data_IF_626471083823
#
_entry.id   IF_626471083823
#
_cell.length_a   1.000
_cell.length_b   1.000
_cell.length_c   1.000
_cell.angle_alpha   90.00
_cell.angle_beta   90.00
_cell.angle_gamma   90.00
#
_symmetry.space_group_name_H-M   'P 1'
#
loop_
_entity.id
_entity.type
_entity.pdbx_description
1 polymer ?
#
# COMPACT_ATOMS: atom_id res chain seq x y z
N UNK A 1 -16.18 16.69 -29.29
CA UNK A 1 -14.75 17.23 -29.07
C UNK A 1 -14.11 16.98 -28.30
N UNK A 2 -12.31 16.91 -28.62
CA UNK A 2 -11.20 16.35 -27.55
C UNK A 2 -11.29 16.76 -26.48
N UNK A 3 -11.57 16.37 -25.39
CA UNK A 3 -11.43 16.34 -24.28
C UNK A 3 -9.95 16.67 -24.07
N UNK A 4 -10.15 18.11 -23.11
CA UNK A 4 -9.28 18.84 -22.56
C UNK A 4 -8.20 18.06 -20.90
N UNK A 5 -7.29 18.22 -20.49
CA UNK A 5 -6.45 17.98 -19.34
C UNK A 5 -5.77 18.56 -18.98
N UNK A 6 -6.38 19.66 -17.90
CA UNK A 6 -5.73 20.42 -17.21
C UNK A 6 -4.36 19.73 -16.35
N UNK A 7 -3.29 19.80 -16.21
CA UNK A 7 -2.26 18.96 -15.46
C UNK A 7 -1.47 20.35 -14.74
N UNK A 8 -0.99 20.30 -13.87
CA UNK A 8 -0.40 21.20 -12.59
C UNK A 8 1.01 20.91 -13.41
N UNK A 9 2.26 21.63 -13.35
CA UNK A 9 3.37 21.02 -13.69
C UNK A 9 4.16 20.71 -12.28
N UNK A 10 5.17 19.65 -11.73
CA UNK A 10 5.44 19.59 -10.71
C UNK A 10 6.40 20.46 -10.69
N UNK A 11 7.18 20.78 -11.12
CA UNK A 11 8.25 21.65 -11.24
C UNK A 11 8.00 22.95 -10.73
N UNK A 12 7.26 23.68 -11.98
CA UNK A 12 7.07 25.22 -11.81
C UNK A 12 5.19 25.40 -11.09
N UNK A 13 4.42 25.24 -11.14
CA UNK A 13 3.17 24.65 -11.03
C UNK A 13 2.25 25.71 -11.67
N UNK A 14 2.99 25.88 -12.91
CA UNK A 14 2.14 26.34 -13.77
C UNK A 14 1.00 25.14 -14.22
N UNK A 15 -0.63 25.83 -14.44
CA UNK A 15 -1.30 24.95 -15.17
C UNK A 15 -1.28 24.69 -16.99
N UNK A 16 -1.39 23.52 -17.02
CA UNK A 16 -0.69 23.05 -19.16
C UNK A 16 -2.37 22.52 -19.39
N UNK A 17 -3.08 23.04 -20.12
CA UNK A 17 -3.75 22.30 -21.13
C UNK A 17 -3.58 21.84 -22.15
N UNK A 18 -3.92 20.25 -21.76
CA UNK A 18 -3.21 19.17 -23.24
C UNK A 18 -4.50 18.26 -23.34
N UNK A 19 -4.41 18.73 -25.04
CA UNK A 19 -5.53 18.06 -25.61
C UNK A 19 -5.04 16.24 -25.23
N UNK A 20 -6.29 15.07 -24.99
CA UNK A 20 -5.88 13.88 -24.26
C UNK A 20 -4.63 12.73 -25.31
N UNK A 21 -4.96 13.71 -26.60
CA UNK A 21 -4.48 12.94 -27.95
C UNK A 21 -2.68 13.33 -28.16
N UNK A 22 -2.22 14.11 -27.05
CA UNK A 22 -0.79 14.76 -26.89
C UNK A 22 -0.45 13.84 -25.63
N UNK A 23 -1.31 13.06 -24.70
CA UNK A 23 -0.70 12.81 -23.50
C UNK A 23 0.10 11.41 -23.85
N UNK A 24 0.10 10.67 -24.79
CA UNK A 24 1.19 9.92 -25.66
C UNK A 24 2.79 10.45 -25.52
N UNK A 25 2.43 11.69 -25.97
CA UNK A 25 3.86 12.24 -26.38
C UNK A 25 4.88 13.25 -25.74
N UNK A 26 4.42 12.23 -24.31
CA UNK A 26 5.56 13.15 -22.99
C UNK A 26 5.57 14.58 -23.34
N UNK A 27 3.99 15.05 -22.85
CA UNK A 27 3.75 16.29 -23.02
C UNK A 27 4.32 17.03 -22.19
N UNK A 28 5.23 18.87 -22.39
CA UNK A 28 6.04 19.46 -21.74
C UNK A 28 5.40 20.49 -20.71
N UNK A 29 6.11 20.84 -19.97
CA UNK A 29 4.92 22.10 -19.57
C UNK A 29 5.53 23.41 -20.74
N UNK A 30 4.55 24.16 -21.31
CA UNK A 30 5.12 25.44 -21.74
C UNK A 30 5.18 26.54 -21.24
N UNK A 31 5.81 26.38 -19.49
CA UNK A 31 6.54 27.41 -19.08
C UNK A 31 8.27 27.61 -18.59
N UNK A 32 8.16 26.17 -18.09
CA UNK A 32 9.38 25.11 -18.14
C UNK A 32 10.47 24.62 -18.51
N UNK A 33 9.31 23.76 -19.87
CA UNK A 33 9.90 22.82 -20.68
C UNK A 33 9.92 21.15 -19.72
N UNK A 34 9.69 21.49 -18.24
CA UNK A 34 9.92 20.25 -17.71
C UNK A 34 8.42 19.11 -17.80
N UNK A 35 9.05 17.89 -17.77
CA UNK A 35 8.10 16.67 -18.81
C UNK A 35 6.82 16.83 -17.47
N UNK A 36 5.50 16.68 -17.87
CA UNK A 36 4.29 16.78 -17.54
C UNK A 36 3.79 15.55 -17.17
N UNK A 37 4.37 14.55 -17.31
CA UNK A 37 4.16 13.29 -17.05
C UNK A 37 4.66 12.57 -15.75
N UNK A 38 5.81 13.29 -15.37
CA UNK A 38 6.37 12.80 -14.33
C UNK A 38 5.69 12.65 -12.99
N UNK A 39 5.67 11.69 -12.64
CA UNK A 39 5.27 11.45 -10.66
C UNK A 39 6.46 11.66 -9.78
N UNK A 40 6.15 12.38 -9.10
CA UNK A 40 7.10 12.60 -7.79
C UNK A 40 7.08 11.64 -6.52
N UNK A 41 7.73 10.68 -6.61
CA UNK A 41 7.57 9.62 -5.64
C UNK A 41 8.57 9.38 -4.04
N UNK A 42 8.14 9.51 -3.18
CA UNK A 42 8.79 9.49 -2.21
C UNK A 42 9.42 8.36 -1.82
N UNK A 43 11.24 8.11 -1.36
CA UNK A 43 11.67 6.85 -0.51
C UNK A 43 11.42 6.95 0.81
N UNK A 44 10.61 6.23 0.82
CA UNK A 44 10.05 5.22 2.20
C UNK A 44 11.07 5.03 3.23
N UNK A 45 12.94 4.90 2.76
CA UNK A 45 13.45 4.74 3.45
C UNK A 45 14.79 5.45 3.69
N UNK A 46 14.47 6.83 2.90
CA UNK A 46 15.82 7.83 2.70
C UNK A 46 14.75 8.91 2.59
N UNK A 47 13.57 9.26 2.19
CA UNK A 47 12.63 10.39 1.89
C UNK A 47 13.19 10.88 0.60
N UNK A 48 13.69 10.72 -0.14
CA UNK A 48 14.24 11.56 -1.57
C UNK A 48 13.35 11.15 -2.34
N UNK A 49 12.77 12.99 -2.56
CA UNK A 49 11.62 12.68 -3.94
C UNK A 49 12.25 11.89 -5.22
N UNK A 50 11.84 10.65 -5.82
CA UNK A 50 12.22 10.16 -6.95
C UNK A 50 11.22 10.74 -8.46
N UNK A 51 11.50 11.59 -9.31
CA UNK A 51 10.90 12.08 -10.56
C UNK A 51 10.78 10.67 -11.44
N UNK A 52 9.61 9.92 -11.85
CA UNK A 52 9.68 8.49 -12.37
C UNK A 52 8.34 8.75 -13.75
N UNK A 53 8.30 8.63 -15.03
CA UNK A 53 6.96 9.04 -15.76
C UNK A 53 6.22 7.55 -15.17
N UNK A 54 5.33 7.51 -15.92
CA UNK A 54 3.62 6.60 -15.54
C UNK A 54 4.34 5.69 -15.96
N UNK A 55 4.72 5.15 -17.26
CA UNK A 55 5.16 3.85 -17.80
C UNK A 55 6.32 2.92 -17.21
N UNK A 56 6.91 3.99 -16.41
CA UNK A 56 8.06 2.89 -15.52
C UNK A 56 7.90 2.47 -14.09
N UNK A 57 6.26 2.90 -13.11
CA UNK A 57 5.72 2.39 -12.26
C UNK A 57 5.46 1.14 -12.38
N UNK A 58 5.26 -0.09 -13.37
CA UNK A 58 5.41 -0.96 -13.44
C UNK A 58 6.46 -1.72 -13.43
N UNK A 59 7.88 -1.14 -13.62
CA UNK A 59 9.23 -1.81 -13.74
C UNK A 59 9.91 -2.05 -12.27
N UNK A 60 9.35 -2.06 -11.14
CA UNK A 60 9.52 -1.85 -9.68
C UNK A 60 11.38 -0.66 -9.89
N UNK A 61 10.50 0.17 -10.01
CA UNK A 61 11.72 1.42 -9.80
C UNK A 61 12.99 1.46 -8.55
N UNK A 62 13.70 1.82 -8.55
CA UNK A 62 14.92 2.15 -7.52
C UNK A 62 15.02 3.22 -7.31
N UNK A 63 15.32 3.83 -5.78
CA UNK A 63 15.53 5.22 -5.67
C UNK A 63 16.57 5.61 -6.02
N UNK A 64 16.76 6.81 -6.97
CA UNK A 64 18.08 7.23 -7.66
C UNK A 64 19.19 7.45 -6.21
N UNK A 65 18.71 8.11 -5.09
CA UNK A 65 19.38 7.69 -3.88
C UNK A 65 20.11 6.63 -3.35
N UNK A 66 19.79 6.09 -2.47
CA UNK A 66 19.69 4.89 -1.93
C UNK A 66 19.45 3.16 -2.22
N UNK A 67 19.25 3.15 -3.54
CA UNK A 67 19.11 1.77 -4.16
C UNK A 67 17.64 1.26 -3.94
N UNK A 68 17.30 1.93 -2.47
CA UNK A 68 15.78 0.79 -2.05
C UNK A 68 14.82 0.94 -3.56
N UNK A 69 13.55 -0.35 -3.37
CA UNK A 69 13.11 0.44 -4.21
C UNK A 69 11.59 1.30 -3.72
N UNK A 70 11.35 1.90 -4.73
CA UNK A 70 10.25 2.98 -4.72
C UNK A 70 8.73 2.20 -4.37
N UNK A 71 8.00 2.53 -3.99
CA UNK A 71 7.08 2.32 -3.73
C UNK A 71 6.11 3.21 -4.22
N UNK A 72 5.39 2.75 -5.40
CA UNK A 72 4.09 3.11 -6.28
C UNK A 72 2.92 3.06 -6.17
N UNK A 73 2.15 3.72 -5.46
CA UNK A 73 0.03 3.23 -5.26
C UNK A 73 -0.63 3.17 -6.75
N UNK A 74 0.47 2.44 -7.60
CA UNK A 74 -0.25 2.15 -8.94
C UNK A 74 -1.02 1.10 -9.16
N UNK A 75 -0.75 0.24 -7.91
CA UNK A 75 -1.71 -1.12 -8.07
C UNK A 75 -2.47 -1.29 -7.21
N UNK A 76 -3.76 -1.21 -7.44
CA UNK A 76 -4.93 -1.49 -6.57
C UNK A 76 -4.76 -3.06 -6.40
N UNK A 77 -3.91 -3.25 -4.98
CA UNK A 77 -3.38 -4.40 -4.69
C UNK A 77 -4.68 -4.67 -3.39
N UNK A 78 -5.18 -5.76 -3.71
CA UNK A 78 -6.44 -5.72 -2.57
C UNK A 78 -5.76 -7.07 -1.48
N UNK A 79 -6.00 -6.90 -0.54
CA UNK A 79 -5.81 -8.18 0.87
C UNK A 79 -6.21 -9.30 0.04
N UNK A 80 -5.02 -10.22 0.82
CA UNK A 80 -5.08 -11.52 0.47
C UNK A 80 -5.89 -11.97 1.60
N UNK A 81 -7.23 -12.83 0.99
CA UNK A 81 -8.16 -13.75 1.98
C UNK A 81 -6.94 -14.61 2.76
N UNK A 82 -7.00 -15.11 3.74
CA UNK A 82 -6.75 -16.37 4.08
C UNK A 82 -6.84 -17.18 4.49
N UNK A 83 -7.13 -18.33 5.44
CA UNK A 83 -7.67 -19.53 5.75
C UNK A 83 -6.67 -20.25 6.92
N UNK A 84 -7.97 -21.43 7.15
CA UNK A 84 -6.74 -21.95 8.27
C UNK A 84 -5.85 -22.76 7.80
N UNK A 85 -6.10 -23.46 6.55
CA UNK A 85 -4.80 -23.89 5.67
C UNK A 85 -4.10 -23.50 5.15
N UNK A 86 -4.36 -21.92 4.90
CA UNK A 86 -3.69 -21.15 3.74
C UNK A 86 -2.38 -20.55 4.84
N UNK A 87 -3.05 -20.14 5.98
CA UNK A 87 -2.39 -19.60 7.11
C UNK A 87 -0.77 -19.44 6.87
N UNK A 88 -0.11 -20.83 7.32
CA UNK A 88 0.79 -21.14 7.49
C UNK A 88 1.66 -20.75 6.02
N UNK A 89 1.38 -20.73 4.92
CA UNK A 89 1.73 -20.56 3.59
C UNK A 89 2.07 -18.99 3.47
N UNK A 90 1.00 -18.03 3.86
CA UNK A 90 0.98 -17.11 3.72
C UNK A 90 0.97 -16.54 4.61
N UNK A 91 0.93 -16.28 5.81
CA UNK A 91 1.55 -15.56 6.33
C UNK A 91 2.57 -16.19 7.30
N UNK A 92 3.06 -17.26 7.91
CA UNK A 92 4.16 -17.74 8.61
C UNK A 92 5.67 -17.46 7.76
N UNK A 93 5.04 -18.50 6.57
CA UNK A 93 6.29 -18.52 5.31
C UNK A 93 6.61 -17.17 4.53
N UNK A 94 6.13 -16.14 5.04
CA UNK A 94 6.34 -14.60 3.80
C UNK A 94 7.60 -14.36 4.23
N UNK A 95 7.90 -14.16 2.94
CA UNK A 95 9.51 -13.39 3.13
C UNK A 95 9.68 -11.65 3.72
N UNK A 96 8.70 -11.20 3.36
CA UNK A 96 7.95 -9.94 3.98
C UNK A 96 7.21 -9.98 4.79
N UNK A 97 7.18 -9.11 5.92
CA UNK A 97 6.25 -8.85 6.87
C UNK A 97 4.96 -8.54 6.63
N UNK A 98 4.39 -9.27 7.29
CA UNK A 98 2.46 -9.29 7.13
C UNK A 98 1.42 -8.55 7.98
N UNK A 99 0.71 -8.03 7.22
CA UNK A 99 -0.61 -7.48 8.76
C UNK A 99 -1.74 -8.44 8.54
N UNK A 100 -2.41 -8.72 9.35
CA UNK A 100 -3.65 -9.59 9.18
C UNK A 100 -4.79 -8.76 9.63
N UNK A 101 -5.71 -8.89 9.14
CA UNK A 101 -6.84 -7.93 9.68
C UNK A 101 -8.17 -9.49 10.04
N UNK A 102 -8.22 -9.66 11.13
CA UNK A 102 -9.19 -10.39 11.61
C UNK A 102 -10.47 -9.72 11.44
N UNK A 103 -11.31 -10.03 11.25
CA UNK A 103 -12.94 -9.67 10.51
C UNK A 103 -13.85 -10.49 10.75
N UNK A 104 -15.17 -9.95 10.33
CA UNK A 104 -16.20 -10.65 10.60
C UNK A 104 -17.43 -10.34 9.58
N UNK A 105 -18.26 -10.56 8.81
CA UNK A 105 -19.19 -9.90 8.05
C UNK A 105 -20.31 -9.18 8.81
N UNK A 106 -20.86 -9.55 10.06
CA UNK A 106 -21.44 -8.93 10.82
C UNK A 106 -21.39 -7.92 11.55
N UNK A 107 -19.97 -8.03 11.76
CA UNK A 107 -18.90 -6.45 12.32
C UNK A 107 -19.09 -5.44 11.70
N UNK A 108 -20.02 -4.54 12.11
CA UNK A 108 -20.16 -2.52 12.22
C UNK A 108 -18.43 -2.22 12.15
N UNK A 109 -17.60 -2.42 13.23
CA UNK A 109 -16.40 -1.50 12.74
C UNK A 109 -15.43 -2.29 11.68
N UNK A 110 -15.73 -3.28 11.34
CA UNK A 110 -14.60 -4.15 10.97
C UNK A 110 -14.92 -3.67 9.30
N UNK A 111 -16.14 -3.14 9.25
CA UNK A 111 -16.57 -2.79 7.86
C UNK A 111 -16.25 -0.87 7.79
N UNK A 112 -16.43 -0.60 8.33
CA UNK A 112 -15.40 0.59 8.24
C UNK A 112 -14.04 0.81 8.46
N UNK A 113 -13.40 -0.31 8.48
CA UNK A 113 -11.99 -0.40 8.88
C UNK A 113 -11.37 -0.33 7.45
N UNK A 114 -12.16 -2.13 6.73
CA UNK A 114 -12.07 -1.73 5.56
C UNK A 114 -11.45 -1.50 4.59
N UNK A 115 -11.95 -0.34 4.03
CA UNK A 115 -11.39 0.93 2.97
C UNK A 115 -10.21 1.39 3.87
N UNK A 116 -9.73 1.41 5.23
CA UNK A 116 -8.33 1.70 5.50
C UNK A 116 -7.30 0.41 5.16
N UNK A 117 -7.82 -0.74 5.21
CA UNK A 117 -6.82 -2.06 5.23
C UNK A 117 -6.56 -2.19 3.42
N UNK A 118 -7.66 -2.26 2.89
CA UNK A 118 -7.49 -2.04 1.25
C UNK A 118 -6.21 -0.79 0.89
N UNK A 119 -6.92 0.30 1.44
CA UNK A 119 -5.74 1.13 1.10
C UNK A 119 -4.13 0.62 1.61
N UNK A 120 -4.08 0.50 2.81
CA UNK A 120 -2.42 0.07 3.64
C UNK A 120 -2.24 -1.03 2.35
N UNK A 121 -3.20 -2.25 2.07
CA UNK A 121 -2.53 -3.32 1.02
C UNK A 121 -1.53 -2.27 -0.39
N UNK A 122 -2.15 -1.25 -0.92
CA UNK A 122 -1.89 -0.83 -1.58
C UNK A 122 -0.96 -0.10 -1.14
N UNK A 123 -0.47 0.90 -0.53
CA UNK A 123 0.38 1.91 -0.41
C UNK A 123 1.69 0.93 0.68
N UNK A 124 1.30 -0.15 0.80
CA UNK A 124 2.75 -0.62 1.45
C UNK A 124 3.06 -2.34 1.05
N UNK A 125 2.32 -2.20 -0.51
CA UNK A 125 2.67 -3.24 -0.89
C UNK A 125 4.11 -4.19 -1.23
N UNK A 126 5.04 -3.07 -1.39
CA UNK A 126 6.22 -3.89 -1.49
C UNK A 126 7.60 -4.19 -0.48
N UNK A 127 6.35 -3.89 0.37
CA UNK A 127 6.80 -3.86 2.22
C UNK A 127 6.44 -4.85 2.90
N UNK A 128 5.23 -4.60 2.73
CA UNK A 128 4.09 -5.57 3.99
C UNK A 128 3.23 -6.17 2.78
N UNK A 129 2.57 -7.42 3.19
CA UNK A 129 1.68 -8.23 2.89
C UNK A 129 0.72 -8.10 3.49
N UNK A 130 -0.45 -7.19 3.28
CA UNK A 130 -1.81 -7.48 3.69
C UNK A 130 -2.22 -8.61 3.46
N UNK A 131 -3.14 -9.02 4.12
CA UNK A 131 -3.79 -9.87 4.87
C UNK A 131 -5.45 -9.93 5.51
N UNK A 132 -6.33 -10.73 5.22
CA UNK A 132 -7.60 -11.00 5.77
C UNK A 132 -7.83 -12.23 5.96
N UNK A 133 -8.28 -12.44 7.40
CA UNK A 133 -8.79 -13.66 7.92
C UNK A 133 -10.09 -13.19 8.41
N UNK A 134 -11.02 -13.82 7.47
CA UNK A 134 -12.65 -14.35 8.54
C UNK A 134 -12.97 -15.45 9.78
N UNK A 135 -13.16 -15.22 10.60
CA UNK A 135 -12.82 -15.87 12.48
C UNK A 135 -13.95 -16.72 12.31
N UNK A 136 -15.40 -16.19 11.55
CA UNK A 136 -16.30 -17.51 11.86
C UNK A 136 -15.77 -18.38 10.82
N UNK A 137 -15.17 -18.26 9.75
CA UNK A 137 -14.77 -19.33 8.70
C UNK A 137 -13.67 -20.37 9.51
N UNK A 138 -12.52 -19.06 9.92
CA UNK A 138 -11.59 -19.74 10.16
C UNK A 138 -10.93 -20.04 12.13
N UNK A 139 -12.03 -20.43 12.55
CA UNK A 139 -11.87 -20.62 13.89
C UNK A 139 -10.23 -21.32 14.72
N UNK A 140 -10.09 -22.25 14.15
CA UNK A 140 -8.21 -22.98 14.45
C UNK A 140 -7.82 -21.21 14.50
N UNK A 141 -7.38 -20.86 13.50
CA UNK A 141 -6.82 -19.39 13.70
C UNK A 141 -6.92 -18.88 14.51
N UNK A 142 -7.79 -18.39 14.60
CA UNK A 142 -8.60 -17.54 15.44
C UNK A 142 -8.39 -17.96 16.91
N UNK A 143 -8.75 -19.14 17.54
CA UNK A 143 -8.31 -19.58 18.35
C UNK A 143 -6.90 -19.51 19.17
N UNK A 144 -5.81 -19.94 17.56
CA UNK A 144 -4.55 -19.99 18.25
C UNK A 144 -3.92 -19.11 18.41
N UNK A 145 -4.22 -17.66 17.88
CA UNK A 145 -3.96 -16.55 18.73
C UNK A 145 -4.87 -16.14 19.08
N UNK A 146 -5.84 -16.15 19.83
CA UNK A 146 -6.83 -15.98 20.79
C UNK A 146 -7.55 -14.56 20.56
N UNK A 147 -8.21 -14.45 19.39
CA UNK A 147 -8.76 -13.13 19.15
C UNK A 147 -10.20 -13.24 19.83
N UNK A 148 -10.29 -12.69 20.33
CA UNK A 148 -11.63 -12.59 21.51
C UNK A 148 -12.51 -11.24 20.67
N UNK A 149 -12.25 -10.59 20.30
CA UNK A 149 -12.95 -9.37 19.81
C UNK A 149 -12.69 -8.86 18.30
N UNK A 150 -13.02 -8.66 17.81
CA UNK A 150 -12.73 -8.33 16.36
C UNK A 150 -13.50 -6.46 15.88
N UNK A 151 -12.66 -5.39 14.82
CA UNK A 151 -11.27 -6.38 14.80
C UNK A 151 -10.08 -6.44 14.91
N UNK A 152 -8.99 -7.29 14.86
CA UNK A 152 -8.29 -7.53 15.41
C UNK A 152 -7.05 -7.80 14.52
N UNK A 153 -6.21 -6.27 14.97
CA UNK A 153 -4.67 -6.38 13.32
C UNK A 153 -3.93 -7.02 14.15
N UNK A 154 -2.58 -8.24 13.53
CA UNK A 154 -1.75 -8.98 13.97
C UNK A 154 -0.87 -8.75 12.99
N UNK A 155 0.38 -8.45 13.54
CA UNK A 155 1.44 -8.21 12.71
C UNK A 155 2.23 -9.17 12.99
N UNK A 156 2.91 -9.73 11.64
CA UNK A 156 4.17 -10.65 11.25
C UNK A 156 5.20 -9.84 10.50
N UNK A 157 6.65 -10.56 11.57
CA UNK A 157 7.83 -10.17 11.19
C UNK A 157 8.40 -11.50 11.31
N UNK A 158 8.93 -12.42 10.12
CA UNK A 158 10.00 -13.43 10.11
C UNK A 158 8.77 -14.65 10.70
N UNK A 159 7.91 -14.62 10.13
CA UNK A 159 6.96 -15.78 10.80
C UNK A 159 6.43 -15.26 11.96
N UNK A 160 7.32 -14.80 12.92
CA UNK A 160 6.36 -14.31 14.00
C UNK A 160 5.48 -12.97 14.65
N UNK A 161 4.76 -13.83 15.51
CA UNK A 161 3.91 -12.55 15.66
C UNK A 161 4.46 -11.44 16.89
N UNK A 162 4.82 -10.18 15.96
CA UNK A 162 5.46 -9.24 17.07
C UNK A 162 4.53 -8.24 17.51
N UNK A 163 3.02 -7.71 17.27
CA UNK A 163 2.73 -6.86 17.37
C UNK A 163 1.17 -7.15 17.49
N UNK A 164 0.17 -6.76 17.96
CA UNK A 164 -1.07 -7.25 18.04
C UNK A 164 -2.18 -5.24 18.22
N UNK A 165 -3.19 -5.04 17.34
CA UNK A 165 -4.16 -4.09 17.85
C UNK A 165 -5.17 -4.88 17.86
N UNK A 166 -6.28 -4.15 18.57
CA UNK A 166 -7.71 -4.26 18.55
C UNK A 166 -8.31 -3.24 18.69
N UNK A 167 -9.55 -3.42 17.74
CA UNK A 167 -10.76 -2.06 17.55
C UNK A 167 -10.44 -1.51 16.25
N UNK A 168 -10.86 -0.91 15.99
CA UNK A 168 -11.01 0.11 14.46
C UNK A 168 -10.45 1.52 14.95
N UNK A 169 -8.99 1.28 14.82
CA UNK A 169 -8.05 2.20 14.97
C UNK A 169 -8.00 3.37 14.07
N UNK A 170 -7.75 4.57 13.81
CA UNK A 170 -7.29 5.61 12.52
C UNK A 170 -5.85 4.54 11.62
N UNK A 171 -6.14 5.18 10.45
CA UNK A 171 -5.31 4.69 9.69
C UNK A 171 -3.83 4.81 10.17
N UNK A 172 -3.28 6.13 10.58
CA UNK A 172 -2.11 6.91 11.02
C UNK A 172 -1.59 5.88 11.98
N UNK A 173 -2.26 5.31 12.82
CA UNK A 173 -2.35 4.66 14.02
C UNK A 173 -1.40 3.16 13.64
N UNK A 174 -1.96 2.67 12.62
CA UNK A 174 -2.08 1.24 11.74
C UNK A 174 -0.82 1.91 11.33
N UNK A 175 -0.38 2.65 10.58
CA UNK A 175 0.69 2.97 9.68
C UNK A 175 1.85 3.16 10.64
N UNK A 176 1.95 3.53 11.90
CA UNK A 176 3.59 3.91 13.24
C UNK A 176 3.89 2.46 13.14
N UNK A 177 2.92 1.56 13.10
CA UNK A 177 3.31 -0.05 13.64
C UNK A 177 3.49 -0.99 12.22
N UNK A 178 2.86 -0.46 11.39
CA UNK A 178 3.27 -0.77 10.46
C UNK A 178 4.50 -0.75 9.85
N UNK A 179 4.90 0.69 9.93
CA UNK A 179 6.36 0.75 9.60
C UNK A 179 7.41 0.08 10.45
N UNK A 180 7.11 -0.03 11.96
CA UNK A 180 8.19 -0.67 12.74
C UNK A 180 8.35 -1.96 12.69
N UNK A 181 7.69 -2.53 11.85
CA UNK A 181 7.54 -4.26 11.27
C UNK A 181 8.27 -4.49 10.30
N UNK A 182 8.58 -3.57 9.61
CA UNK A 182 9.09 -3.57 7.95
C UNK A 182 10.49 -3.75 8.21
N UNK A 183 10.92 -5.02 6.92
CA UNK A 183 12.56 -5.30 7.37
C UNK A 183 13.33 -3.72 6.78
N UNK A 184 13.92 -3.68 7.44
CA UNK A 184 14.76 -2.37 7.46
C UNK A 184 16.33 -3.12 6.49
N UNK A 185 16.51 -3.46 5.48
CA UNK A 185 17.76 -3.67 4.72
C UNK A 185 18.93 -2.99 5.09
#
# INVERSE_FOLDING_TARGET
>A
MPENVIIRCLNCGTKNRIPQQKFQRRPTCGHCHAPLDQLIIRCLKCGTKNRLPEERLSSKPLCGKCGEALVVATQNIQPVEVTDDSFAREVLSAEISVLVDCWAPWCGPCKSLAPTIDELASDYANGVKVAKLNVDENPATATQYGIRSIPTLLFFRDGRLVERLVGALPKQEIERHLLSIIKTN
#
